data_IF_630771640999
#
_entry.id   IF_630771640999
#
_cell.length_a   1.000
_cell.length_b   1.000
_cell.length_c   1.000
_cell.angle_alpha   90.00
_cell.angle_beta   90.00
_cell.angle_gamma   90.00
#
_symmetry.space_group_name_H-M   'P 1'
#
loop_
_entity.id
_entity.type
_entity.pdbx_description
1 polymer ?
#
# COMPACT_ATOMS: atom_id res chain seq x y z
N UNK A 1 41.24 -37.72 -7.96
CA UNK A 1 39.46 -37.85 -8.53
C UNK A 1 39.25 -36.40 -8.69
N UNK A 2 39.08 -36.14 -10.22
CA UNK A 2 38.12 -35.12 -10.87
C UNK A 2 36.30 -34.95 -11.11
N UNK A 3 35.96 -34.53 -10.37
CA UNK A 3 34.61 -34.79 -10.17
C UNK A 3 34.13 -33.05 -11.36
N UNK A 4 33.84 -33.92 -12.42
CA UNK A 4 33.19 -32.89 -13.17
C UNK A 4 31.96 -32.55 -13.01
N UNK A 5 31.50 -31.32 -12.75
CA UNK A 5 30.70 -30.77 -13.14
C UNK A 5 30.02 -30.10 -14.23
N UNK A 6 29.48 -31.00 -15.30
CA UNK A 6 28.76 -30.27 -16.57
C UNK A 6 27.90 -28.95 -16.30
N UNK A 7 28.58 -28.34 -17.34
CA UNK A 7 27.51 -26.56 -16.56
C UNK A 7 27.04 -26.35 -18.50
N UNK A 8 25.88 -26.63 -18.44
CA UNK A 8 24.88 -26.33 -19.94
C UNK A 8 23.97 -24.96 -19.89
N UNK A 9 25.07 -24.08 -20.63
CA UNK A 9 24.94 -22.76 -21.00
C UNK A 9 23.86 -22.98 -21.83
N UNK A 10 22.72 -22.39 -21.27
CA UNK A 10 21.19 -21.96 -22.30
C UNK A 10 21.15 -19.92 -22.29
N UNK A 11 21.52 -19.79 -22.97
CA UNK A 11 21.29 -18.00 -23.25
C UNK A 11 19.49 -18.03 -23.55
N UNK A 12 19.05 -17.71 -22.55
CA UNK A 12 17.60 -17.11 -22.89
C UNK A 12 17.69 -15.64 -23.36
N UNK A 13 17.33 -15.36 -25.08
CA UNK A 13 17.35 -14.08 -25.05
C UNK A 13 15.93 -13.90 -25.05
N UNK A 14 15.28 -12.34 -24.49
CA UNK A 14 14.31 -12.30 -24.64
C UNK A 14 14.49 -10.66 -25.39
N UNK A 15 13.56 -10.04 -26.31
CA UNK A 15 13.66 -8.97 -27.24
C UNK A 15 14.10 -7.78 -26.82
N UNK A 16 14.30 -7.46 -25.62
CA UNK A 16 13.89 -5.50 -24.92
C UNK A 16 15.17 -5.96 -23.66
N UNK A 17 15.81 -7.08 -23.13
CA UNK A 17 17.21 -6.26 -22.34
C UNK A 17 18.23 -7.78 -22.15
N UNK A 18 19.44 -7.15 -22.45
CA UNK A 18 20.40 -7.49 -22.13
C UNK A 18 20.98 -8.62 -20.98
N UNK A 19 19.98 -9.63 -20.53
CA UNK A 19 20.89 -10.47 -19.29
C UNK A 19 21.30 -11.72 -19.34
N UNK A 20 22.32 -11.26 -18.42
CA UNK A 20 23.29 -12.95 -18.48
C UNK A 20 22.63 -13.70 -17.13
N UNK A 21 21.57 -14.63 -16.84
CA UNK A 21 21.27 -15.39 -16.09
C UNK A 21 22.32 -16.36 -15.23
N UNK A 22 22.59 -16.84 -14.23
CA UNK A 22 22.86 -18.34 -14.12
C UNK A 22 22.27 -19.38 -13.19
N UNK A 23 21.80 -20.64 -13.29
CA UNK A 23 21.12 -21.34 -13.04
C UNK A 23 22.11 -22.68 -12.07
N UNK A 24 22.05 -22.26 -11.34
CA UNK A 24 22.49 -23.67 -10.22
C UNK A 24 21.36 -23.90 -9.05
N UNK A 25 20.91 -25.17 -8.98
CA UNK A 25 20.36 -26.45 -8.44
C UNK A 25 18.92 -25.48 -8.05
N UNK A 26 18.14 -25.74 -9.10
CA UNK A 26 16.84 -24.55 -9.41
C UNK A 26 16.39 -22.89 -8.27
N UNK A 27 17.81 -22.05 -8.42
CA UNK A 27 17.73 -20.65 -8.23
C UNK A 27 18.15 -19.83 -9.44
N UNK A 28 16.93 -19.13 -9.91
CA UNK A 28 17.84 -18.26 -11.35
C UNK A 28 18.61 -17.15 -10.43
N UNK A 29 19.49 -16.79 -10.36
CA UNK A 29 20.18 -15.53 -10.43
C UNK A 29 20.04 -14.73 -11.39
N UNK A 30 19.66 -13.70 -11.21
CA UNK A 30 19.23 -12.78 -12.73
C UNK A 30 20.52 -11.55 -12.01
N UNK A 31 21.62 -11.30 -12.69
CA UNK A 31 22.76 -9.82 -12.38
C UNK A 31 22.36 -9.25 -13.92
N UNK A 32 21.82 -8.13 -13.03
CA UNK A 32 21.89 -6.57 -14.03
C UNK A 32 22.85 -5.84 -13.68
N UNK A 33 24.26 -5.62 -14.95
CA UNK A 33 24.93 -4.99 -14.90
C UNK A 33 25.35 -3.53 -14.78
N UNK A 34 23.70 -2.68 -14.55
CA UNK A 34 23.84 -1.49 -14.34
C UNK A 34 23.69 -1.04 -12.87
N UNK A 35 22.45 -1.97 -12.02
CA UNK A 35 22.49 -1.77 -10.70
C UNK A 35 23.58 -2.61 -10.28
N UNK A 36 24.05 -2.22 -9.04
CA UNK A 36 23.90 -3.18 -8.08
C UNK A 36 23.26 -3.75 -6.66
N UNK A 37 22.22 -4.76 -7.49
CA UNK A 37 21.53 -5.41 -6.73
C UNK A 37 21.51 -7.00 -6.92
N UNK A 38 21.62 -7.64 -5.99
CA UNK A 38 21.49 -9.10 -6.37
C UNK A 38 19.71 -9.41 -5.79
N UNK A 39 19.42 -10.28 -6.78
CA UNK A 39 18.05 -10.86 -6.50
C UNK A 39 18.16 -12.34 -6.08
N UNK A 40 17.87 -12.33 -4.98
CA UNK A 40 17.54 -14.54 -4.46
C UNK A 40 16.43 -14.46 -4.68
N UNK A 41 15.56 -15.37 -5.60
CA UNK A 41 14.34 -15.75 -5.18
C UNK A 41 14.66 -17.12 -4.38
N UNK A 42 14.37 -17.03 -2.95
CA UNK A 42 13.70 -18.36 -2.35
C UNK A 42 13.06 -18.81 -1.96
N UNK A 43 12.58 -20.20 -2.91
CA UNK A 43 11.03 -20.53 -2.54
C UNK A 43 11.14 -21.39 -1.43
N UNK A 44 10.59 -21.22 -0.44
CA UNK A 44 10.50 -22.15 0.89
C UNK A 44 9.47 -21.51 1.67
N UNK A 45 8.53 -23.18 2.04
CA UNK A 45 6.95 -23.55 2.31
C UNK A 45 7.27 -22.79 3.12
N UNK A 46 5.98 -21.81 3.80
CA UNK A 46 5.62 -21.59 5.00
C UNK A 46 6.50 -20.28 5.19
N UNK A 47 5.64 -18.90 5.92
CA UNK A 47 5.81 -17.68 5.82
C UNK A 47 6.66 -17.03 4.61
N UNK A 48 5.81 -16.24 3.89
CA UNK A 48 6.18 -15.28 2.68
C UNK A 48 6.80 -14.07 3.41
N UNK A 49 8.00 -13.91 2.98
CA UNK A 49 8.47 -12.82 3.30
C UNK A 49 8.21 -11.94 2.49
N UNK A 50 7.58 -10.58 3.29
CA UNK A 50 7.36 -9.66 2.17
C UNK A 50 8.39 -9.37 1.79
N UNK A 51 8.52 -9.70 0.47
CA UNK A 51 9.59 -8.72 -0.74
C UNK A 51 9.65 -7.15 -0.36
N UNK A 52 9.96 -6.70 0.56
CA UNK A 52 11.00 -5.29 0.66
C UNK A 52 10.38 -4.70 -1.18
N UNK A 53 9.14 -4.37 -1.92
CA UNK A 53 9.87 -3.55 -2.61
C UNK A 53 10.39 -2.34 -2.69
N UNK A 54 11.66 -1.89 -3.17
CA UNK A 54 12.70 -0.88 -2.84
C UNK A 54 11.46 0.16 -3.64
N UNK A 55 11.45 1.11 -2.61
CA UNK A 55 10.62 2.23 -2.38
C UNK A 55 10.84 3.52 -3.54
N UNK A 56 10.99 3.46 -4.89
CA UNK A 56 11.34 4.38 -6.03
C UNK A 56 10.78 5.79 -5.45
N UNK A 57 10.95 6.85 -6.23
CA UNK A 57 10.80 7.95 -6.03
C UNK A 57 9.66 7.90 -6.78
N UNK A 58 9.54 7.10 -7.96
CA UNK A 58 7.84 6.86 -8.36
C UNK A 58 7.10 5.89 -8.29
N UNK A 59 7.38 4.95 -7.10
CA UNK A 59 6.14 4.20 -6.38
C UNK A 59 5.12 5.11 -6.30
N UNK A 60 3.75 3.97 -6.72
CA UNK A 60 2.48 4.88 -6.56
C UNK A 60 1.59 4.27 -5.96
N UNK A 61 1.34 4.77 -5.00
CA UNK A 61 -0.16 4.10 -4.17
C UNK A 61 -1.26 4.84 -4.28
N UNK A 62 -2.76 3.56 -4.47
CA UNK A 62 -3.80 3.48 -4.85
C UNK A 62 -5.00 3.19 -4.10
N UNK A 63 -5.69 4.00 -4.09
CA UNK A 63 -7.28 3.35 -2.81
C UNK A 63 -8.69 4.26 -4.15
N UNK A 64 -9.43 3.33 -3.15
CA UNK A 64 -10.84 3.76 -3.70
C UNK A 64 -11.42 5.31 -3.28
N UNK A 65 -11.92 6.18 -3.87
CA UNK A 65 -12.06 7.97 -3.72
C UNK A 65 -13.31 7.35 -2.75
N UNK A 66 -13.62 7.23 -1.74
CA UNK A 66 -15.00 6.47 -1.05
C UNK A 66 -14.37 6.49 0.33
N UNK A 67 -12.94 5.79 0.07
CA UNK A 67 -12.00 6.07 1.53
C UNK A 67 -11.50 7.61 2.08
N UNK A 68 -11.49 8.33 0.82
CA UNK A 68 -10.57 9.62 1.09
C UNK A 68 -11.13 10.28 2.07
N UNK A 69 -12.07 10.46 2.67
CA UNK A 69 -12.83 10.99 3.60
C UNK A 69 -11.74 10.61 4.69
N UNK A 70 -12.01 9.14 5.24
CA UNK A 70 -11.29 8.43 6.35
C UNK A 70 -9.73 8.48 6.40
N UNK A 71 -9.17 8.67 4.76
CA UNK A 71 -7.85 9.20 4.99
C UNK A 71 -7.22 10.19 5.51
N UNK A 72 -8.27 11.08 5.20
CA UNK A 72 -7.82 13.02 5.07
C UNK A 72 -7.93 12.79 6.75
N UNK A 73 -8.87 12.31 7.36
CA UNK A 73 -8.88 12.08 9.01
C UNK A 73 -7.63 11.96 10.05
N UNK A 74 -6.44 11.05 9.08
CA UNK A 74 -5.73 10.68 10.13
C UNK A 74 -4.52 11.64 10.42
N UNK A 75 -3.95 11.10 11.72
CA UNK A 75 -2.68 12.42 11.66
C UNK A 75 -1.40 11.89 10.51
N UNK A 76 -0.72 12.38 10.53
CA UNK A 76 0.33 12.34 9.69
C UNK A 76 1.35 11.32 9.62
N UNK A 77 1.72 10.84 10.58
CA UNK A 77 2.01 9.33 11.11
C UNK A 77 1.29 8.17 11.10
N UNK A 78 0.03 8.42 11.07
CA UNK A 78 -1.02 6.79 10.30
C UNK A 78 -1.02 6.97 9.47
N UNK A 79 -0.47 8.27 8.32
CA UNK A 79 -0.72 8.68 7.24
C UNK A 79 0.24 7.55 6.58
N UNK A 80 1.57 8.03 7.19
CA UNK A 80 2.81 6.95 6.66
C UNK A 80 2.84 5.70 6.90
N UNK A 81 2.40 5.36 8.10
CA UNK A 81 2.70 4.34 8.21
C UNK A 81 1.27 3.47 7.40
N UNK A 82 0.25 3.99 6.91
CA UNK A 82 -0.62 3.23 6.13
C UNK A 82 -0.43 3.59 4.63
N UNK A 83 0.18 4.81 3.70
CA UNK A 83 0.67 4.72 2.71
C UNK A 83 1.99 3.49 2.75
N UNK A 84 3.50 3.26 3.84
CA UNK A 84 3.90 2.24 3.53
C UNK A 84 3.70 0.92 3.70
N UNK A 85 2.48 0.29 4.58
CA UNK A 85 1.95 -0.65 4.13
C UNK A 85 1.32 -0.49 2.23
N UNK A 86 -0.03 -0.13 2.51
CA UNK A 86 0.03 0.22 1.41
C UNK A 86 0.71 -0.12 -0.14
N UNK A 87 2.14 0.35 0.04
CA UNK A 87 2.72 0.31 -1.32
C UNK A 87 3.24 -1.14 -1.63
N UNK A 88 3.21 -1.99 -0.27
CA UNK A 88 3.54 -3.32 -0.50
C UNK A 88 2.32 -4.14 -1.64
N UNK A 89 1.21 -3.98 -1.42
CA UNK A 89 -0.17 -4.52 -2.32
C UNK A 89 0.11 -4.41 -3.39
N UNK A 90 -0.07 -5.32 -4.13
CA UNK A 90 -0.57 -5.13 -5.43
C UNK A 90 -2.18 -5.05 -5.60
N UNK A 91 -1.98 -3.49 -6.23
CA UNK A 91 -3.85 -2.97 -6.33
C UNK A 91 -4.48 -4.08 -7.35
N UNK A 92 -3.83 -4.49 -8.44
CA UNK A 92 -4.62 -5.20 -9.66
C UNK A 92 -5.53 -6.57 -8.97
N UNK A 93 -5.14 -6.94 -8.02
CA UNK A 93 -5.83 -8.49 -7.64
C UNK A 93 -5.74 -8.25 -6.17
N UNK A 94 -7.02 -8.89 -5.79
CA UNK A 94 -7.85 -9.09 -4.10
C UNK A 94 -6.41 -9.25 -3.54
N UNK A 95 -6.37 -8.26 -2.45
CA UNK A 95 -5.72 -8.79 -1.02
C UNK A 95 -6.46 -9.34 0.02
N UNK A 96 -4.84 -10.79 -0.21
CA UNK A 96 -5.07 -12.05 0.52
C UNK A 96 -4.99 -11.72 2.33
N UNK A 97 -5.32 -12.85 2.90
CA UNK A 97 -5.26 -12.32 4.61
C UNK A 97 -3.78 -12.12 4.85
N UNK A 98 -3.11 -11.27 4.31
CA UNK A 98 -1.88 -11.55 4.67
C UNK A 98 -1.33 -10.19 5.61
N UNK A 99 -0.73 -10.21 6.40
CA UNK A 99 -0.27 -9.61 7.32
C UNK A 99 0.95 -8.47 6.68
N UNK A 100 0.77 -6.96 6.71
CA UNK A 100 1.90 -6.10 5.86
C UNK A 100 2.63 -5.80 7.69
N UNK A 101 3.70 -5.52 7.04
CA UNK A 101 4.99 -5.33 8.13
C UNK A 101 5.53 -3.60 7.53
N UNK A 102 5.87 -2.94 8.57
CA UNK A 102 6.77 -1.65 8.52
C UNK A 102 7.04 -1.36 9.28
N UNK A 103 8.67 -1.82 9.02
CA UNK A 103 10.15 -1.15 9.86
C UNK A 103 10.43 0.00 10.12
N UNK A 104 11.40 0.39 11.20
CA UNK A 104 11.74 1.45 11.50
C UNK A 104 12.84 1.57 10.46
N UNK A 105 13.59 1.42 10.52
CA UNK A 105 14.76 1.26 9.29
C UNK A 105 13.98 2.34 8.06
N UNK A 106 13.02 1.03 7.41
CA UNK A 106 12.26 1.06 6.39
C UNK A 106 11.23 2.38 6.15
N UNK A 107 11.03 2.76 7.43
CA UNK A 107 10.13 4.39 7.89
C UNK A 107 10.94 5.53 7.64
N UNK A 108 11.92 5.21 7.90
CA UNK A 108 13.24 6.35 8.86
C UNK A 108 13.60 7.06 6.72
N UNK A 109 14.02 5.58 6.12
CA UNK A 109 14.65 5.94 4.92
C UNK A 109 13.70 6.64 4.03
N UNK A 110 11.99 6.59 4.18
CA UNK A 110 10.78 6.34 3.33
C UNK A 110 10.77 8.01 3.69
N UNK A 111 10.35 8.56 5.10
CA UNK A 111 10.11 9.61 5.44
C UNK A 111 11.19 10.80 5.40
N UNK A 112 12.55 10.44 5.71
CA UNK A 112 13.85 11.57 5.98
C UNK A 112 13.76 11.41 7.50
N UNK A 113 13.22 11.02 8.43
CA UNK A 113 13.02 11.00 9.57
C UNK A 113 14.13 10.52 10.37
N UNK A 114 14.57 11.05 11.45
CA UNK A 114 15.57 10.48 12.40
C UNK A 114 15.32 9.22 13.00
N UNK A 115 16.40 8.46 13.69
CA UNK A 115 15.88 7.16 14.19
C UNK A 115 14.52 6.90 14.97
N UNK A 116 15.36 7.91 16.04
CA UNK A 116 13.95 8.15 17.58
C UNK A 116 13.05 8.69 17.31
N UNK A 117 12.74 9.79 16.23
CA UNK A 117 11.67 10.35 15.84
C UNK A 117 10.48 9.20 15.24
N UNK A 118 11.44 8.12 14.22
CA UNK A 118 10.70 7.25 13.28
C UNK A 118 10.14 6.33 14.35
N UNK A 119 10.83 5.88 15.19
CA UNK A 119 9.91 4.73 16.40
C UNK A 119 8.57 5.57 17.19
N UNK A 120 8.93 6.66 17.63
CA UNK A 120 7.84 7.67 17.98
C UNK A 120 6.65 7.49 17.29
N UNK A 121 6.75 8.13 16.04
CA UNK A 121 6.19 8.15 14.75
C UNK A 121 5.12 6.44 14.39
N UNK A 122 6.17 5.45 14.07
CA UNK A 122 5.21 4.06 14.06
C UNK A 122 4.37 4.09 15.35
N UNK A 123 4.86 3.94 16.96
CA UNK A 123 3.61 3.78 17.51
C UNK A 123 3.14 4.97 17.77
N UNK A 124 2.82 5.53 17.42
CA UNK A 124 1.40 6.49 17.52
C UNK A 124 0.70 6.30 16.17
N UNK A 125 1.38 6.02 15.24
CA UNK A 125 1.02 5.26 14.19
C UNK A 125 0.17 4.36 14.16
N UNK A 126 0.19 3.33 14.61
CA UNK A 126 -0.27 2.00 14.93
C UNK A 126 -1.53 1.95 15.73
N UNK A 127 -1.20 2.71 17.02
CA UNK A 127 -2.35 3.10 17.96
C UNK A 127 -3.53 4.01 17.16
N UNK A 128 -3.24 4.97 16.08
CA UNK A 128 -4.00 5.67 15.84
C UNK A 128 -5.28 4.81 14.24
N UNK A 129 -3.77 3.68 13.88
CA UNK A 129 -4.71 2.81 12.98
C UNK A 129 -5.82 1.82 13.49
N UNK A 130 -5.40 1.12 14.64
CA UNK A 130 -6.22 0.67 15.40
C UNK A 130 -7.29 1.17 16.37
N UNK A 131 -7.92 2.21 15.65
CA UNK A 131 -8.76 2.67 16.48
C UNK A 131 -9.49 3.42 15.30
N UNK A 132 -9.02 3.23 14.11
CA UNK A 132 -9.97 4.09 13.34
C UNK A 132 -10.77 3.04 12.28
N UNK A 133 -12.42 3.79 12.26
CA UNK A 133 -13.65 3.42 11.38
C UNK A 133 -13.48 4.23 10.12
N UNK A 134 -14.00 3.39 9.08
CA UNK A 134 -13.97 3.99 7.65
C UNK A 134 -15.29 4.78 7.85
N UNK A 135 -15.34 5.71 7.33
CA UNK A 135 -16.15 7.08 6.98
C UNK A 135 -16.38 7.05 5.51
N UNK A 136 -17.38 6.67 5.73
CA UNK A 136 -18.11 6.67 3.90
C UNK A 136 -19.69 7.49 3.94
N UNK A 137 -19.35 7.61 2.81
CA UNK A 137 -20.42 8.47 2.52
C UNK A 137 -22.00 8.30 2.21
N UNK A 138 -23.54 8.98 2.56
CA UNK A 138 -24.54 8.01 2.44
C UNK A 138 -25.26 7.36 1.30
N UNK A 139 -24.59 7.56 0.18
CA UNK A 139 -24.70 6.57 -0.45
C UNK A 139 -23.85 5.69 -0.91
N UNK A 140 -22.45 5.80 -0.65
CA UNK A 140 -21.50 4.96 -0.42
C UNK A 140 -21.93 3.45 0.50
N UNK A 141 -22.67 4.03 1.87
CA UNK A 141 -22.92 2.99 2.71
C UNK A 141 -24.32 2.42 2.28
N UNK A 142 -25.08 2.76 1.66
CA UNK A 142 -26.26 2.25 1.17
C UNK A 142 -25.60 0.75 0.27
N UNK A 143 -24.34 1.46 -0.50
CA UNK A 143 -23.97 0.35 -1.80
C UNK A 143 -23.49 -0.95 -0.67
N UNK A 144 -22.59 -0.33 0.14
CA UNK A 144 -22.56 -1.26 1.20
C UNK A 144 -23.41 -2.13 2.25
N UNK A 145 -24.48 -1.49 2.25
CA UNK A 145 -25.15 -2.21 3.64
C UNK A 145 -26.19 -3.20 2.40
N UNK A 146 -26.56 -2.87 1.00
CA UNK A 146 -27.10 -3.52 0.23
C UNK A 146 -25.85 -4.82 0.17
N UNK A 147 -24.45 -4.95 -0.29
CA UNK A 147 -23.51 -6.03 -0.40
C UNK A 147 -23.40 -6.70 1.61
N UNK A 148 -23.76 -6.16 2.17
CA UNK A 148 -23.36 -7.02 3.43
C UNK A 148 -24.46 -7.72 3.64
N UNK A 149 -26.00 -7.08 3.04
CA UNK A 149 -27.00 -7.93 3.18
C UNK A 149 -27.76 -7.26 4.40
N UNK A 150 -27.16 -6.33 4.73
CA UNK A 150 -28.27 -5.33 5.88
C UNK A 150 -29.06 -4.45 5.26
N UNK A 151 -30.69 -5.38 5.58
CA UNK A 151 -31.54 -4.71 4.54
C UNK A 151 -31.73 -3.58 4.53
N UNK A 152 -31.56 -2.92 3.31
CA UNK A 152 -31.56 -1.54 3.25
C UNK A 152 -33.03 -1.19 2.65
N UNK A 153 -34.32 -1.48 2.63
CA UNK A 153 -35.12 -1.21 2.38
C UNK A 153 -35.30 0.61 2.11
N UNK A 154 -36.04 0.62 1.03
CA UNK A 154 -35.73 2.58 0.56
C UNK A 154 -35.81 3.58 1.76
N UNK A 155 -36.41 3.24 3.04
CA UNK A 155 -36.31 3.88 4.22
C UNK A 155 -35.42 3.70 5.63
N UNK A 156 -34.73 2.58 5.43
CA UNK A 156 -33.93 1.78 6.37
C UNK A 156 -32.28 2.11 5.90
N UNK A 157 -31.79 2.68 5.66
CA UNK A 157 -30.47 2.82 5.35
C UNK A 157 -29.95 3.71 7.10
N UNK A 158 -29.28 2.75 7.34
CA UNK A 158 -28.20 2.94 8.52
C UNK A 158 -27.69 4.38 8.40
N UNK A 159 -27.99 5.15 9.43
CA UNK A 159 -26.81 6.62 9.71
C UNK A 159 -25.93 6.47 9.98
N UNK A 160 -25.50 5.65 10.33
CA UNK A 160 -23.97 5.02 10.67
C UNK A 160 -23.57 3.93 10.63
N UNK A 161 -22.33 3.15 9.53
CA UNK A 161 -22.00 1.89 10.20
C UNK A 161 -20.63 1.73 10.42
N UNK A 162 -20.37 1.24 11.82
CA UNK A 162 -18.64 1.86 12.48
C UNK A 162 -18.28 0.40 12.18
N UNK A 163 -17.15 0.27 11.19
CA UNK A 163 -16.78 -0.77 10.38
C UNK A 163 -14.97 -0.34 10.25
N UNK A 164 -14.75 -1.45 11.37
CA UNK A 164 -12.84 -0.58 11.73
C UNK A 164 -11.73 -0.99 10.28
N UNK A 165 -11.05 0.09 10.08
CA UNK A 165 -10.00 -0.10 9.49
C UNK A 165 -9.14 -1.64 9.01
N UNK A 166 -8.72 -1.64 10.91
CA UNK A 166 -7.28 -2.88 10.56
C UNK A 166 -8.76 -3.71 11.18
N UNK A 167 -8.26 -4.83 11.07
CA UNK A 167 -8.85 -6.20 11.80
C UNK A 167 -7.36 -5.77 13.34
N UNK A 168 -6.20 -6.21 13.12
CA UNK A 168 -5.03 -5.29 14.12
C UNK A 168 -4.31 -4.71 13.76
N UNK A 169 -3.68 -4.11 14.52
CA UNK A 169 -2.59 -3.08 14.38
C UNK A 169 -1.75 -2.96 15.48
N UNK A 170 -0.79 -3.02 15.42
CA UNK A 170 0.18 -4.13 16.36
C UNK A 170 1.72 -3.29 16.21
N UNK A 171 2.26 -2.77 17.06
CA UNK A 171 3.47 -2.55 16.68
C UNK A 171 4.59 -3.20 17.91
N UNK A 172 5.40 -3.94 17.97
CA UNK A 172 6.18 -4.38 18.43
C UNK A 172 7.94 -4.23 18.72
N UNK A 173 7.44 -3.26 20.05
CA UNK A 173 8.45 -2.52 20.87
C UNK A 173 10.12 -3.34 20.44
N UNK A 174 10.66 -4.47 20.61
CA UNK A 174 11.56 -5.21 20.43
C UNK A 174 11.90 -5.56 18.55
N UNK A 175 11.32 -5.25 17.81
CA UNK A 175 11.04 -5.18 16.45
C UNK A 175 11.42 -3.90 15.99
N UNK A 176 10.89 -2.79 16.35
CA UNK A 176 10.53 -1.29 15.93
C UNK A 176 9.51 -1.89 14.33
N UNK A 177 8.67 -2.25 14.61
CA UNK A 177 8.19 -3.24 13.44
C UNK A 177 6.52 -3.32 13.73
N UNK A 178 6.21 -2.13 12.84
CA UNK A 178 4.53 -2.39 13.12
C UNK A 178 3.59 -3.09 11.50
N UNK A 179 2.88 -4.33 12.55
CA UNK A 179 2.21 -5.17 11.88
C UNK A 179 0.84 -5.01 11.70
N UNK A 180 -0.24 -5.03 10.33
CA UNK A 180 -1.40 -4.50 9.88
C UNK A 180 -1.78 -5.64 9.52
N UNK A 181 -3.18 -5.83 9.37
CA UNK A 181 -4.24 -6.69 8.83
C UNK A 181 -5.26 -5.59 8.75
N UNK A 182 -5.53 -5.87 7.21
CA UNK A 182 -6.96 -4.89 6.90
C UNK A 182 -7.83 -5.87 7.34
N UNK A 183 -9.47 -5.59 7.80
CA UNK A 183 -10.51 -6.32 7.49
C UNK A 183 -11.07 -6.20 6.20
N UNK A 184 -11.67 -7.33 6.12
CA UNK A 184 -12.20 -8.15 4.38
C UNK A 184 -13.28 -6.65 4.03
N UNK A 185 -13.68 -6.22 4.70
CA UNK A 185 -14.38 -4.52 4.53
C UNK A 185 -13.54 -3.39 3.63
N UNK A 186 -12.45 -3.01 4.68
CA UNK A 186 -11.13 -2.48 4.13
C UNK A 186 -10.45 -3.10 2.43
N UNK A 187 -10.24 -4.31 3.15
CA UNK A 187 -8.94 -4.59 1.57
C UNK A 187 -9.93 -4.37 0.56
N UNK A 188 -11.35 -4.01 0.39
CA UNK A 188 -11.91 -3.87 -1.20
C UNK A 188 -11.68 -2.36 -1.73
N UNK A 189 -11.22 -1.54 -0.78
CA UNK A 189 -10.75 -0.44 -1.15
C UNK A 189 -9.30 0.39 -1.19
N UNK A 190 -8.76 -0.99 -1.02
CA UNK A 190 -7.34 -0.62 -1.49
C UNK A 190 -6.55 -1.75 -2.76
N UNK A 191 -7.81 -2.60 -3.15
CA UNK A 191 -7.46 -3.92 -3.52
C UNK A 191 -8.66 -3.63 -4.81
N UNK A 192 -8.64 -4.42 -6.42
CA UNK A 192 -9.27 -4.75 -7.56
C UNK A 192 -9.68 -3.40 -7.77
N UNK A 193 -8.62 -2.13 -8.08
CA UNK A 193 -9.21 -1.14 -8.42
C UNK A 193 -8.75 -0.61 -9.71
N UNK A 194 -8.43 -1.56 -10.18
CA UNK A 194 -8.28 -1.51 -11.50
C UNK A 194 -9.57 -2.42 -12.21
N UNK A 195 -10.11 -1.77 -13.21
CA UNK A 195 -11.43 -2.31 -14.09
C UNK A 195 -11.97 -1.44 -14.59
N UNK A 196 -13.85 -1.65 -14.73
CA UNK A 196 -14.80 -0.93 -15.08
C UNK A 196 -15.12 0.47 -14.87
N UNK A 197 -14.66 0.54 -13.35
CA UNK A 197 -15.06 2.21 -13.21
C UNK A 197 -13.38 2.88 -12.62
N UNK A 198 -13.18 3.79 -12.63
CA UNK A 198 -12.26 4.36 -12.95
C UNK A 198 -12.77 5.60 -11.74
N UNK A 199 -13.21 4.92 -10.35
CA UNK A 199 -13.33 5.69 -8.84
C UNK A 199 -12.09 5.38 -8.09
N UNK A 200 -10.93 5.43 -8.20
CA UNK A 200 -9.54 5.73 -7.55
C UNK A 200 -8.79 6.93 -7.78
N UNK A 201 -8.39 6.88 -6.55
CA UNK A 201 -7.10 8.20 -6.52
C UNK A 201 -5.63 7.44 -6.59
N UNK A 202 -4.77 7.30 -7.40
CA UNK A 202 -3.44 7.50 -7.75
C UNK A 202 -2.36 8.41 -6.92
N UNK A 203 -1.74 8.50 -6.04
CA UNK A 203 -0.81 8.84 -5.77
C UNK A 203 0.96 8.77 -6.03
N UNK A 204 1.77 9.16 -5.96
CA UNK A 204 3.25 8.99 -5.16
C UNK A 204 3.35 9.18 -4.33
N UNK A 205 3.68 8.01 -3.64
CA UNK A 205 4.23 7.68 -2.06
C UNK A 205 5.00 8.88 -1.55
N UNK A 206 6.03 8.74 -2.58
CA UNK A 206 6.98 9.91 -2.09
C UNK A 206 6.73 11.24 -1.46
N UNK A 207 5.45 11.30 -2.12
CA UNK A 207 4.96 12.98 -2.40
C UNK A 207 4.39 12.68 -0.98
N UNK A 208 3.10 12.03 -0.52
CA UNK A 208 2.75 11.67 0.64
C UNK A 208 3.40 11.86 2.13
N UNK A 209 4.02 10.78 2.22
CA UNK A 209 5.16 10.67 3.22
C UNK A 209 5.84 11.60 3.54
N UNK A 210 6.49 12.85 2.34
CA UNK A 210 7.36 13.68 2.66
C UNK A 210 6.63 15.25 3.33
N UNK A 211 5.07 14.92 2.78
CA UNK A 211 4.43 16.51 3.46
C UNK A 211 4.60 16.15 5.11
N UNK A 212 4.78 17.81 5.54
CA UNK A 212 5.03 17.82 6.63
C UNK A 212 3.64 18.43 7.64
N UNK A 213 2.38 18.35 6.77
CA UNK A 213 1.27 19.27 7.48
C UNK A 213 -0.15 18.29 6.88
N UNK A 214 -0.55 17.89 7.91
CA UNK A 214 -2.22 17.22 7.80
C UNK A 214 -2.64 17.94 6.01
N UNK A 215 -3.13 19.23 6.15
CA UNK A 215 -3.27 20.20 5.27
C UNK A 215 -2.94 20.07 3.88
N UNK A 216 -1.53 20.11 4.05
CA UNK A 216 -0.79 19.62 2.84
C UNK A 216 -1.27 18.48 2.28
N UNK A 217 -0.94 17.62 3.04
CA UNK A 217 -1.17 15.89 2.80
C UNK A 217 -2.92 16.37 1.97
N UNK A 218 -4.04 16.35 2.85
CA UNK A 218 -5.00 16.46 2.57
C UNK A 218 -5.25 17.14 1.25
N UNK A 219 -5.24 18.22 1.04
CA UNK A 219 -4.68 19.18 -0.51
C UNK A 219 -4.03 18.34 -1.40
N UNK A 220 -2.87 17.61 -1.22
CA UNK A 220 -2.30 17.31 -1.82
C UNK A 220 -3.79 15.66 -2.65
N UNK A 221 -4.15 14.96 -2.01
CA UNK A 221 -5.08 13.79 -1.98
C UNK A 221 -6.22 14.19 -3.13
N UNK A 222 -6.91 15.28 -2.97
CA UNK A 222 -7.98 16.39 -3.34
C UNK A 222 -6.64 16.34 -4.74
N UNK A 223 -5.78 16.79 -5.21
CA UNK A 223 -5.36 17.44 -6.53
C UNK A 223 -5.27 16.41 -6.93
N UNK A 224 -4.78 14.65 -6.37
CA UNK A 224 -4.69 13.53 -6.86
C UNK A 224 -5.55 13.07 -7.30
N UNK A 225 -6.90 13.53 -6.50
CA UNK A 225 -8.41 12.48 -7.15
C UNK A 225 -8.94 13.03 -8.05
N UNK A 226 -8.93 14.15 -8.32
CA UNK A 226 -9.20 15.06 -10.26
C UNK A 226 -8.50 14.71 -11.05
N UNK A 227 -6.87 14.64 -10.53
CA UNK A 227 -6.34 14.19 -11.77
C UNK A 227 -6.21 13.04 -11.79
N UNK A 228 -6.79 11.90 -11.22
CA UNK A 228 -6.96 10.62 -11.68
C UNK A 228 -8.27 10.47 -11.93
N UNK A 229 -9.32 10.98 -12.07
CA UNK A 229 -10.40 11.30 -13.45
C UNK A 229 -10.18 11.89 -14.28
N UNK A 230 -9.43 12.65 -14.77
CA UNK A 230 -9.21 13.55 -15.78
C UNK A 230 -7.83 14.30 -15.45
N UNK A 231 -6.64 13.51 -16.05
CA UNK A 231 -5.16 13.75 -16.47
C UNK A 231 -4.39 15.16 -16.96
N UNK A 232 -5.60 15.71 -18.08
CA UNK A 232 -5.59 16.70 -18.83
C UNK A 232 -6.68 17.96 -18.08
N UNK A 233 -7.40 17.42 -17.30
CA UNK A 233 -7.59 18.92 -17.13
C UNK A 233 -7.00 19.26 -15.44
N UNK A 234 -6.02 20.67 -15.39
CA UNK A 234 -5.30 20.84 -14.71
C UNK A 234 -5.92 21.85 -13.35
N UNK A 235 -7.11 21.97 -13.52
CA UNK A 235 -8.49 22.63 -12.93
C UNK A 235 -9.12 22.51 -11.83
N UNK A 236 -9.62 22.71 -10.82
CA UNK A 236 -11.03 22.20 -10.45
C UNK A 236 -11.40 23.07 -9.29
N UNK A 237 -13.01 23.21 -9.18
CA UNK A 237 -13.64 23.99 -8.43
C UNK A 237 -13.90 23.29 -7.02
N UNK A 238 -13.72 24.14 -5.89
CA UNK A 238 -14.12 23.50 -4.44
C UNK A 238 -14.78 24.51 -3.73
N UNK A 239 -16.10 23.85 -3.15
CA UNK A 239 -16.55 25.14 -2.24
C UNK A 239 -16.18 25.21 -1.02
N UNK A 240 -15.78 26.16 -0.43
CA UNK A 240 -15.40 27.00 0.94
C UNK A 240 -16.87 26.78 1.44
N UNK A 241 -17.08 25.94 2.68
CA UNK A 241 -18.33 25.59 3.76
C UNK A 241 -17.83 26.37 5.14
#
# INVERSE_FOLDING_TARGET
MRLLLSLDMKILRSSYLKVRGFLIKGCIVVLNYNLCGVMICLHRKGYMRLIVKTVTGLTKVRHRNEVGVTLASLSLSAKRVLFLALCQIDTKEMLDDDILEVDADFFSKATSLDKYASYAALKEGAKVLSSTTLVLNRDDLKNLADELGILSSKNKIPDRLDLNLTEFCAYYDHLATVRIKFTNTAKRYFSKLIGSENRYTTQVLKSVVLLNSVNSTNLYQVIRKYYSQNSSKKSFDISVD
#
